data_IF_552052479240
#
_entry.id   IF_552052479240
#
_cell.length_a   1.000
_cell.length_b   1.000
_cell.length_c   1.000
_cell.angle_alpha   90.00
_cell.angle_beta   90.00
_cell.angle_gamma   90.00
#
_symmetry.space_group_name_H-M   'P 1'
#
loop_
_entity.id
_entity.type
_entity.pdbx_description
1 polymer ?
#
# COMPACT_ATOMS: atom_id res chain seq x y z
N UNK A 1 8.52 2.31 -28.62
CA UNK A 1 9.58 1.66 -27.58
C UNK A 1 9.86 2.65 -26.42
N UNK A 2 8.81 2.17 -25.41
CA UNK A 2 8.55 3.10 -24.28
C UNK A 2 9.74 2.30 -23.45
N UNK A 3 11.09 2.62 -23.11
CA UNK A 3 11.78 1.72 -21.74
C UNK A 3 11.16 1.89 -20.95
N UNK A 4 10.91 1.01 -20.38
CA UNK A 4 10.28 0.45 -19.03
C UNK A 4 11.79 -0.04 -18.57
N UNK A 5 12.06 1.45 -17.62
CA UNK A 5 13.11 1.72 -16.85
C UNK A 5 12.31 0.38 -15.48
N UNK A 6 12.81 -0.54 -15.71
CA UNK A 6 12.71 -1.04 -14.33
C UNK A 6 13.50 -1.03 -13.33
N UNK A 7 13.22 -0.05 -12.26
CA UNK A 7 13.82 0.23 -11.41
C UNK A 7 13.83 -1.25 -10.25
N UNK A 8 15.25 -1.86 -10.12
CA UNK A 8 15.27 -2.63 -9.24
C UNK A 8 14.74 -2.22 -7.93
N UNK A 9 13.05 -3.04 -7.35
CA UNK A 9 13.06 -3.17 -6.26
C UNK A 9 13.76 -4.12 -5.24
N UNK A 10 13.68 -3.39 -4.29
CA UNK A 10 14.99 -3.40 -3.42
C UNK A 10 14.21 -4.25 -2.04
N UNK A 11 14.84 -4.91 -1.02
CA UNK A 11 13.84 -6.00 0.13
C UNK A 11 14.84 -5.35 1.01
N UNK A 12 14.51 -4.38 1.88
CA UNK A 12 14.45 -3.95 3.30
C UNK A 12 14.49 -5.14 4.33
N UNK A 13 14.70 -5.27 5.28
CA UNK A 13 14.31 -6.01 6.24
C UNK A 13 13.00 -5.49 7.32
N UNK A 14 11.90 -6.43 7.27
CA UNK A 14 10.10 -5.74 7.56
C UNK A 14 10.79 -5.30 8.95
N UNK A 15 11.87 -5.32 9.63
CA UNK A 15 11.62 -4.66 11.09
C UNK A 15 12.25 -3.67 10.92
N UNK A 16 12.82 -2.90 10.04
CA UNK A 16 13.47 -2.19 9.59
C UNK A 16 12.55 -0.58 8.88
N UNK A 17 11.44 -1.36 8.22
CA UNK A 17 10.24 -0.96 7.56
C UNK A 17 9.59 -0.70 8.41
N UNK A 18 9.05 -1.50 9.25
CA UNK A 18 8.20 -1.55 10.42
C UNK A 18 8.95 0.00 11.48
N UNK A 19 9.94 0.14 12.25
CA UNK A 19 10.28 0.87 12.80
C UNK A 19 10.51 2.21 11.78
N UNK A 20 10.64 2.54 10.55
CA UNK A 20 10.05 3.83 10.04
C UNK A 20 8.96 4.15 9.77
N UNK A 21 8.20 2.96 9.27
CA UNK A 21 6.33 3.49 9.67
C UNK A 21 5.79 3.93 11.10
N UNK A 22 6.90 2.91 12.13
CA UNK A 22 6.35 3.50 13.33
C UNK A 22 6.27 4.96 13.87
N UNK A 23 7.91 5.28 13.38
CA UNK A 23 8.27 6.52 13.47
C UNK A 23 7.53 8.02 12.47
N UNK A 24 7.28 7.44 11.70
CA UNK A 24 6.25 8.29 10.63
C UNK A 24 4.57 8.60 11.35
N UNK A 25 4.38 7.08 12.20
CA UNK A 25 3.46 7.74 13.14
C UNK A 25 2.89 7.77 14.41
N UNK A 26 4.38 8.01 14.93
CA UNK A 26 5.07 8.77 16.10
C UNK A 26 4.99 10.21 15.40
N UNK A 27 5.30 10.66 14.64
CA UNK A 27 5.72 12.20 14.52
C UNK A 27 4.31 12.64 13.94
N UNK A 28 3.47 11.74 13.49
CA UNK A 28 2.17 12.09 13.20
C UNK A 28 1.34 12.81 14.41
N UNK A 29 1.23 11.71 15.40
CA UNK A 29 0.85 11.91 16.85
C UNK A 29 1.61 12.57 17.71
N UNK A 30 2.36 13.17 17.26
CA UNK A 30 3.18 13.95 18.23
C UNK A 30 2.37 15.42 18.63
N UNK A 31 2.16 15.89 20.24
CA UNK A 31 1.01 16.65 20.41
C UNK A 31 2.16 17.81 20.33
N UNK A 32 1.01 19.03 19.39
CA UNK A 32 1.97 20.54 19.29
C UNK A 32 2.44 20.78 17.79
N UNK A 33 1.60 19.83 16.78
CA UNK A 33 2.45 20.39 15.51
C UNK A 33 2.09 19.89 14.68
N UNK A 34 1.77 20.28 13.55
CA UNK A 34 2.41 19.63 12.41
C UNK A 34 2.24 20.36 11.91
N UNK A 35 3.01 20.73 11.48
CA UNK A 35 3.96 22.20 10.52
C UNK A 35 3.43 20.76 9.26
N UNK A 36 2.97 21.59 7.97
CA UNK A 36 2.48 21.31 6.88
C UNK A 36 3.61 20.84 6.14
N UNK A 37 4.83 21.41 6.11
CA UNK A 37 6.03 20.75 5.43
C UNK A 37 6.46 19.17 6.23
N UNK A 38 6.19 18.99 7.15
CA UNK A 38 6.43 17.50 7.89
C UNK A 38 5.07 16.88 7.82
N UNK A 39 4.00 17.00 7.39
CA UNK A 39 2.98 16.10 6.81
C UNK A 39 3.23 16.07 5.79
N UNK A 40 3.30 16.78 4.61
CA UNK A 40 4.16 16.67 2.97
C UNK A 40 4.65 15.56 2.78
N UNK A 41 6.52 16.10 4.02
CA UNK A 41 7.57 14.73 3.89
C UNK A 41 6.59 13.43 4.56
N UNK A 42 5.83 13.10 5.38
CA UNK A 42 5.34 11.68 5.72
C UNK A 42 4.78 11.52 4.69
N UNK A 43 3.73 12.16 3.81
CA UNK A 43 3.43 11.41 2.20
C UNK A 43 4.23 10.96 1.36
N UNK A 44 5.07 11.91 0.85
CA UNK A 44 6.52 11.84 0.06
C UNK A 44 7.07 10.35 0.94
N UNK A 45 7.57 10.04 1.68
CA UNK A 45 8.60 8.84 2.37
C UNK A 45 7.13 7.98 2.64
N UNK A 46 6.14 7.91 2.08
CA UNK A 46 5.59 6.49 2.24
C UNK A 46 5.04 6.32 0.61
N UNK A 47 4.91 6.87 -0.05
CA UNK A 47 4.88 6.85 -1.56
C UNK A 47 6.47 6.60 -2.31
N UNK A 48 7.58 6.54 -1.45
CA UNK A 48 8.52 6.52 -1.72
C UNK A 48 8.83 4.73 -1.35
N UNK A 49 8.66 4.82 -0.12
CA UNK A 49 8.94 3.13 0.76
C UNK A 49 7.51 2.26 -0.02
N UNK A 50 6.67 2.30 -0.70
CA UNK A 50 5.74 1.80 -1.74
C UNK A 50 6.39 1.25 -3.41
N UNK A 51 7.12 2.40 -3.50
CA UNK A 51 7.81 2.26 -5.32
C UNK A 51 9.29 1.60 -4.78
N UNK A 52 9.95 1.78 -3.59
CA UNK A 52 11.15 1.58 -3.87
C UNK A 52 11.42 0.30 -2.97
N UNK A 53 10.66 -0.73 -2.06
CA UNK A 53 10.55 -1.92 -1.59
C UNK A 53 9.18 -2.35 -1.83
N UNK A 54 9.50 -3.86 -2.41
CA UNK A 54 8.43 -4.70 -2.27
C UNK A 54 8.05 -5.57 -1.57
N UNK A 55 8.92 -5.51 -0.44
CA UNK A 55 8.20 -6.33 0.85
C UNK A 55 7.42 -5.21 1.77
N UNK A 56 7.35 -4.16 1.22
CA UNK A 56 6.06 -3.23 1.85
C UNK A 56 4.36 -4.25 1.50
N UNK A 57 4.39 -5.27 2.09
CA UNK A 57 3.14 -5.71 1.97
C UNK A 57 2.26 -6.36 3.76
N UNK A 58 1.13 -6.69 3.37
CA UNK A 58 0.34 -6.95 4.29
C UNK A 58 0.14 -6.12 5.58
N UNK A 59 0.17 -6.21 6.70
CA UNK A 59 0.34 -5.20 7.94
C UNK A 59 1.34 -3.89 7.62
N UNK A 60 2.62 -4.17 7.04
CA UNK A 60 3.57 -2.83 6.43
C UNK A 60 2.64 -1.88 5.52
N UNK A 61 1.75 -2.74 4.44
CA UNK A 61 0.94 -1.88 3.90
C UNK A 61 0.08 -1.05 4.41
N UNK A 62 -0.51 -2.21 5.10
CA UNK A 62 -2.05 -0.94 5.47
C UNK A 62 -1.63 -0.33 6.74
N UNK A 63 -0.58 -0.40 7.73
CA UNK A 63 -0.13 1.03 8.20
C UNK A 63 0.17 1.77 7.68
N UNK A 64 1.03 1.78 6.04
CA UNK A 64 1.95 3.00 5.73
C UNK A 64 0.58 3.72 4.77
N UNK A 65 -0.50 2.53 4.57
CA UNK A 65 -2.07 3.36 3.84
C UNK A 65 -2.33 4.61 4.64
N UNK A 66 -2.39 3.85 5.79
CA UNK A 66 -3.42 4.42 7.37
C UNK A 66 -2.53 5.85 7.48
N UNK A 67 -1.42 5.91 6.94
CA UNK A 67 -0.74 7.59 7.40
C UNK A 67 -1.20 8.60 6.10
N UNK A 68 -1.46 7.86 5.52
CA UNK A 68 -2.11 8.81 4.37
C UNK A 68 -3.67 9.32 4.49
N UNK A 69 -4.25 7.88 4.95
CA UNK A 69 -5.72 8.24 4.84
C UNK A 69 -6.00 9.10 6.68
N UNK A 70 -5.07 9.62 7.64
CA UNK A 70 -5.14 10.13 8.71
C UNK A 70 -4.48 11.57 8.24
N UNK A 71 -4.09 11.72 7.59
CA UNK A 71 -3.67 12.97 6.78
C UNK A 71 -4.81 13.45 6.09
N UNK A 72 -5.07 12.64 5.05
CA UNK A 72 -6.56 12.70 4.67
C UNK A 72 -7.96 13.34 4.99
N UNK A 73 -8.22 12.37 5.89
CA UNK A 73 -9.41 12.80 6.76
C UNK A 73 -9.07 13.78 7.98
N UNK A 74 -7.99 14.24 8.59
CA UNK A 74 -8.18 15.17 9.88
C UNK A 74 -6.82 15.93 9.48
N UNK A 75 -6.42 16.07 8.49
CA UNK A 75 -5.76 17.48 8.45
C UNK A 75 -6.66 18.80 7.98
N UNK A 76 -6.54 19.69 8.72
CA UNK A 76 -6.76 21.31 8.88
C UNK A 76 -6.36 22.19 7.19
N UNK A 77 -5.50 21.73 6.77
CA UNK A 77 -4.70 22.28 5.79
C UNK A 77 -4.96 21.45 4.37
N UNK A 78 -5.69 22.34 3.55
CA UNK A 78 -6.85 22.06 2.09
C UNK A 78 -5.27 21.62 1.55
N UNK A 79 -4.06 21.95 1.28
CA UNK A 79 -3.26 21.49 0.73
C UNK A 79 -2.22 20.35 1.26
N UNK A 80 -2.55 19.69 2.43
CA UNK A 80 -2.55 18.22 3.29
C UNK A 80 -3.13 17.71 2.26
N UNK A 81 -4.51 17.40 2.50
CA UNK A 81 -5.64 16.70 2.49
C UNK A 81 -5.65 16.39 1.00
N UNK A 82 -5.76 17.73 0.17
CA UNK A 82 -5.81 17.32 -1.13
C UNK A 82 -4.63 16.19 -1.60
N UNK A 83 -3.41 16.61 -1.27
CA UNK A 83 -2.40 15.94 -1.44
C UNK A 83 -2.21 14.64 -1.08
N UNK A 84 -2.85 14.09 -0.20
CA UNK A 84 -2.45 12.94 0.58
C UNK A 84 -3.90 11.94 -0.20
N UNK A 85 -5.06 12.92 -0.78
CA UNK A 85 -5.73 12.04 -1.88
C UNK A 85 -5.69 11.45 -3.24
N UNK A 86 -4.28 12.38 -3.30
CA UNK A 86 -3.57 12.04 -4.97
C UNK A 86 -2.88 11.24 -4.88
N UNK A 87 -1.66 11.14 -3.65
CA UNK A 87 -0.83 10.13 -3.37
C UNK A 87 -1.35 9.05 -3.21
N UNK A 88 -2.70 8.79 -2.31
CA UNK A 88 -3.66 7.42 -2.15
C UNK A 88 -3.71 6.80 -3.31
N UNK A 89 -4.24 7.82 -4.09
CA UNK A 89 -4.56 7.20 -5.50
C UNK A 89 -3.36 6.63 -6.25
N UNK A 90 -2.14 7.71 -6.31
CA UNK A 90 -1.01 7.13 -6.54
C UNK A 90 -0.40 5.81 -5.96
N UNK A 91 -0.51 5.51 -5.20
CA UNK A 91 0.13 4.65 -3.85
C UNK A 91 -1.09 2.76 -4.12
N UNK A 92 -2.67 3.14 -4.59
CA UNK A 92 -3.19 2.37 -4.67
C UNK A 92 -2.48 2.01 -6.26
N UNK A 93 -2.22 2.37 -7.14
CA UNK A 93 -2.08 1.67 -8.46
C UNK A 93 -0.58 1.25 -8.32
N UNK A 94 0.27 1.47 -7.52
CA UNK A 94 1.52 0.86 -7.23
C UNK A 94 1.29 -0.57 -6.79
N UNK A 95 0.53 -0.57 -5.92
CA UNK A 95 -0.35 -1.97 -5.10
C UNK A 95 -0.66 -2.35 -5.95
N UNK A 96 -1.01 -2.40 -6.94
CA UNK A 96 -1.63 -2.92 -8.39
C UNK A 96 -0.64 -3.07 -9.07
N UNK A 97 0.12 -2.10 -9.33
CA UNK A 97 1.41 -2.61 -10.51
C UNK A 97 2.58 -3.57 -9.54
N UNK A 98 2.78 -4.03 -8.07
CA UNK A 98 3.50 -5.01 -7.64
C UNK A 98 2.90 -6.41 -8.71
N UNK A 99 1.69 -6.51 -8.58
CA UNK A 99 0.72 -8.02 -8.57
C UNK A 99 1.67 -8.23 -9.71
N UNK A 100 1.88 -7.11 -10.90
CA UNK A 100 2.34 -7.42 -12.30
C UNK A 100 3.56 -7.92 -12.47
N UNK A 101 4.92 -7.38 -11.47
CA UNK A 101 5.67 -7.94 -11.25
C UNK A 101 6.18 -8.83 -10.44
N UNK A 102 4.91 -9.30 -9.71
CA UNK A 102 4.89 -10.79 -8.88
C UNK A 102 4.49 -11.87 -9.93
N UNK A 103 3.39 -11.56 -10.65
CA UNK A 103 3.12 -12.59 -11.66
C UNK A 103 4.36 -12.48 -12.53
N UNK A 104 5.15 -11.76 -13.13
CA UNK A 104 6.17 -11.42 -14.43
C UNK A 104 7.53 -12.50 -13.40
N UNK A 105 7.33 -12.35 -12.29
CA UNK A 105 8.88 -13.06 -11.30
C UNK A 105 8.50 -14.80 -11.26
N UNK A 106 7.26 -14.94 -11.22
CA UNK A 106 6.67 -16.33 -11.26
C UNK A 106 6.51 -16.86 -12.78
N UNK A 107 6.57 -16.76 -13.84
CA UNK A 107 6.78 -16.63 -15.22
C UNK A 107 7.92 -17.14 -15.45
N UNK A 108 9.05 -16.12 -14.89
CA UNK A 108 10.78 -16.56 -15.21
C UNK A 108 11.21 -17.39 -14.44
N UNK A 109 10.68 -17.71 -12.91
CA UNK A 109 11.26 -18.96 -12.21
C UNK A 109 10.55 -20.42 -12.83
N UNK A 110 9.53 -20.36 -13.40
CA UNK A 110 8.88 -21.26 -13.96
C UNK A 110 9.79 -22.38 -15.41
N UNK A 111 11.10 -20.84 -16.15
CA UNK A 111 11.89 -20.95 -16.90
C UNK A 111 13.14 -21.43 -16.45
N UNK A 112 13.35 -21.17 -15.26
CA UNK A 112 14.65 -21.57 -15.04
C UNK A 112 14.71 -22.00 -13.57
N UNK A 113 15.76 -23.32 -13.12
CA UNK A 113 16.27 -23.69 -12.15
C UNK A 113 16.30 -22.81 -10.69
N UNK A 114 15.73 -22.07 -10.64
CA UNK A 114 15.91 -20.68 -9.71
C UNK A 114 14.91 -20.75 -8.39
N UNK A 115 14.67 -21.69 -7.91
CA UNK A 115 13.06 -21.86 -7.13
C UNK A 115 13.72 -21.03 -5.49
N UNK A 116 14.69 -20.46 -5.55
CA UNK A 116 15.89 -19.86 -4.23
C UNK A 116 15.08 -18.96 -3.52
N UNK A 117 14.36 -18.28 -4.27
CA UNK A 117 13.58 -17.09 -3.84
C UNK A 117 12.10 -16.69 -3.96
N UNK A 118 11.45 -16.98 -4.91
CA UNK A 118 10.28 -17.70 -5.07
C UNK A 118 9.40 -17.29 -3.91
N UNK A 119 8.38 -15.85 -3.90
CA UNK A 119 7.24 -15.67 -3.07
C UNK A 119 6.35 -16.84 -2.90
N UNK A 120 6.18 -17.52 -1.01
CA UNK A 120 5.07 -18.33 -0.89
C UNK A 120 4.24 -17.49 -1.11
N UNK A 121 2.86 -18.78 -0.99
CA UNK A 121 1.20 -18.24 -1.13
C UNK A 121 1.13 -18.01 0.28
N UNK A 122 0.56 -17.05 0.59
CA UNK A 122 0.08 -16.69 1.90
C UNK A 122 -1.53 -16.98 2.06
N UNK A 123 -2.24 -17.20 0.64
CA UNK A 123 -3.71 -17.39 1.04
C UNK A 123 -4.66 -17.78 0.15
N UNK A 124 -5.82 -17.87 0.20
CA UNK A 124 -6.55 -18.19 -1.55
C UNK A 124 -7.69 -17.06 -1.16
N UNK A 125 -8.48 -17.30 -2.33
CA UNK A 125 -9.47 -16.23 -2.56
C UNK A 125 -10.86 -17.06 -3.20
N UNK A 126 -11.83 -16.97 -3.11
CA UNK A 126 -13.33 -17.88 -3.23
C UNK A 126 -14.04 -16.58 -4.81
N UNK A 127 -13.39 -16.92 -5.90
CA UNK A 127 -13.52 -16.25 -7.13
C UNK A 127 -15.01 -16.90 -7.51
N UNK A 128 -16.00 -16.52 -8.40
CA UNK A 128 -16.78 -17.13 -9.02
C UNK A 128 -16.28 -17.97 -10.18
N UNK A 129 -14.59 -17.95 -10.73
CA UNK A 129 -13.97 -19.18 -11.33
C UNK A 129 -13.35 -20.45 -10.52
N UNK A 130 -13.51 -20.06 -9.27
CA UNK A 130 -12.82 -21.26 -8.66
C UNK A 130 -11.62 -20.87 -7.39
N UNK A 131 -11.19 -21.79 -6.61
CA UNK A 131 -10.47 -20.88 -5.44
C UNK A 131 -9.03 -20.98 -6.24
N UNK A 132 -8.51 -19.08 -5.80
CA UNK A 132 -7.02 -19.04 -6.52
C UNK A 132 -6.34 -18.49 -5.22
N UNK A 133 -4.83 -18.95 -5.51
CA UNK A 133 -4.44 -19.12 -4.66
C UNK A 133 -3.68 -17.21 -4.51
N UNK A 134 -3.34 -16.84 -3.43
CA UNK A 134 -2.48 -15.46 -3.22
C UNK A 134 -1.76 -15.75 -2.97
N UNK A 135 -0.72 -14.66 -3.93
CA UNK A 135 0.72 -14.14 -3.53
C UNK A 135 0.71 -12.82 -2.46
N UNK A 136 2.01 -12.80 -2.06
CA UNK A 136 1.87 -11.46 -1.02
C UNK A 136 0.78 -10.16 -1.83
N UNK A 137 1.76 -9.76 -3.18
CA UNK A 137 1.09 -8.83 -3.37
C UNK A 137 -0.72 -8.95 -4.14
N UNK A 138 -1.07 -9.79 -4.69
CA UNK A 138 -1.90 -10.12 -4.82
C UNK A 138 -2.95 -10.27 -3.83
N UNK A 139 -2.63 -10.60 -2.76
CA UNK A 139 -3.30 -10.96 -1.16
C UNK A 139 -3.83 -9.43 -0.90
N UNK A 140 -2.38 -8.81 -1.08
CA UNK A 140 -2.96 -6.98 -0.57
C UNK A 140 -3.85 -6.34 -1.80
N UNK A 141 -3.62 -6.41 -2.46
CA UNK A 141 -5.12 -6.24 -3.70
C UNK A 141 -6.29 -6.17 -3.46
N UNK A 142 -6.01 -8.02 -3.40
CA UNK A 142 -7.84 -8.31 -2.84
C UNK A 142 -8.39 -8.25 -1.58
N UNK A 143 -7.48 -7.96 -0.44
CA UNK A 143 -7.94 -7.27 0.99
C UNK A 143 -8.20 -5.36 0.39
N UNK A 144 -7.35 -4.77 0.02
CA UNK A 144 -7.33 -3.60 -0.21
C UNK A 144 -8.72 -3.23 -1.06
N UNK A 145 -8.83 -3.92 -2.33
CA UNK A 145 -9.84 -3.72 -3.08
C UNK A 145 -11.24 -3.98 -2.44
N UNK A 146 -11.14 -5.71 -1.79
CA UNK A 146 -12.89 -5.32 -0.48
C UNK A 146 -12.93 -4.08 0.27
N UNK A 147 -11.78 -3.96 0.89
CA UNK A 147 -11.98 -2.64 2.34
C UNK A 147 -12.20 -1.40 1.19
N UNK A 148 -12.18 -1.24 0.11
CA UNK A 148 -12.30 0.00 -0.67
C UNK A 148 -14.10 -0.02 -1.01
N UNK A 149 -14.20 -1.46 -1.50
CA UNK A 149 -15.76 -1.47 -1.93
C UNK A 149 -16.81 -1.35 -0.83
N UNK A 150 -15.89 -1.86 0.68
CA UNK A 150 -16.88 -1.96 2.24
C UNK A 150 -17.23 -0.34 2.41
N UNK A 151 -15.73 0.77 2.09
CA UNK A 151 -15.77 1.71 3.21
C UNK A 151 -17.28 2.65 1.99
N UNK A 152 -17.16 2.24 0.56
CA UNK A 152 -17.94 3.07 -0.54
C UNK A 152 -19.61 2.51 -0.01
N UNK A 153 -19.73 1.63 0.60
CA UNK A 153 -20.94 1.04 0.69
C UNK A 153 -21.10 1.37 2.27
N UNK A 154 -20.46 1.87 3.33
CA UNK A 154 -20.52 2.37 4.08
C UNK A 154 -20.36 1.51 5.77
N UNK A 155 -19.70 0.29 5.20
CA UNK A 155 -19.66 -0.84 5.93
C UNK A 155 -17.94 -0.62 6.58
N UNK A 156 -17.64 -1.00 7.70
CA UNK A 156 -15.83 -1.08 7.96
C UNK A 156 -15.19 -1.74 7.30
N UNK A 157 -13.49 -1.33 7.07
CA UNK A 157 -12.67 -1.88 6.52
C UNK A 157 -12.71 -3.19 7.41
N UNK A 158 -11.56 -4.14 6.54
CA UNK A 158 -10.90 -4.93 7.32
C UNK A 158 -9.65 -4.98 7.47
N UNK A 159 -8.88 -5.15 6.32
CA UNK A 159 -7.20 -4.88 6.28
C UNK A 159 -7.25 -3.66 6.82
N UNK A 160 -8.30 -2.14 6.64
CA UNK A 160 -7.23 -1.41 6.74
C UNK A 160 -8.13 -0.73 7.97
N UNK A 161 -7.75 -0.43 9.33
CA UNK A 161 -8.39 -0.25 10.46
C UNK A 161 -9.27 0.78 10.24
N UNK A 162 -10.29 1.06 9.54
CA UNK A 162 -11.14 2.10 9.07
C UNK A 162 -13.09 1.91 9.56
N UNK A 163 -13.18 1.91 10.78
CA UNK A 163 -14.63 1.98 10.47
C UNK A 163 -15.35 2.94 9.01
N UNK A 164 -14.90 4.25 9.08
CA UNK A 164 -15.79 4.74 7.83
C UNK A 164 -15.18 5.71 7.40
N UNK A 165 -15.12 6.31 6.20
CA UNK A 165 -14.75 7.72 5.88
C UNK A 165 -15.58 8.69 5.80
N UNK A 166 -15.27 10.38 6.49
CA UNK A 166 -15.98 11.11 7.08
C UNK A 166 -15.99 12.52 5.41
N UNK A 167 -15.17 11.87 4.58
CA UNK A 167 -14.92 12.96 3.15
C UNK A 167 -15.03 11.56 2.33
N UNK A 168 -15.83 11.65 0.94
CA UNK A 168 -15.89 10.78 -0.45
C UNK A 168 -14.70 11.02 -0.76
N UNK A 169 -14.22 9.54 -1.10
CA UNK A 169 -12.87 9.13 -1.45
C UNK A 169 -12.73 8.10 -2.61
N UNK A 170 -12.49 9.16 -3.80
CA UNK A 170 -13.04 8.24 -5.14
C UNK A 170 -11.65 8.56 -6.06
N UNK A 171 -11.58 7.07 -6.00
CA UNK A 171 -10.35 6.72 -7.12
C UNK A 171 -10.80 6.82 -8.89
N UNK A 172 -10.45 7.86 -9.27
CA UNK A 172 -10.45 8.14 -10.63
C UNK A 172 -9.47 7.72 -11.93
#
# INVERSE_FOLDING_TARGET
>A
SLLQISIPLRILPDTSLATVIDTLHTLLSAPGRTDVDVQLKILQIVSSLLVTYVNVTSELLSRALMLCFTLYEHSRVVVVSSTAAAMLRQNVMVVFEKVQSEDQSFDAIQNEDAAVNAPLPVGTAELPSGPVTLFPCAADVYHLLNDLCALADGQPAQFLPLDTLSKPFVLE
#
